data_IF_895719192814
#
_entry.id   IF_895719192814
#
_cell.length_a   1.000
_cell.length_b   1.000
_cell.length_c   1.000
_cell.angle_alpha   90.00
_cell.angle_beta   90.00
_cell.angle_gamma   90.00
#
_symmetry.space_group_name_H-M   'P 1'
#
loop_
_entity.id
_entity.type
_entity.pdbx_description
1 polymer ?
#
# COMPACT_ATOMS: atom_id res chain seq x y z
N UNK A 1 1.57 -14.31 28.53
CA UNK A 1 1.58 -13.49 28.15
C UNK A 1 2.66 -12.93 26.75
N UNK A 2 2.02 -13.51 25.39
CA UNK A 2 2.65 -13.74 24.49
C UNK A 2 2.22 -12.35 23.87
N UNK A 3 3.61 -11.00 23.86
CA UNK A 3 3.67 -10.10 23.03
C UNK A 3 3.70 -10.68 21.96
N UNK A 4 2.83 -10.50 20.46
CA UNK A 4 3.15 -10.78 19.58
C UNK A 4 3.89 -9.56 18.68
N UNK A 5 4.92 -10.23 18.87
CA UNK A 5 6.53 -9.11 18.63
C UNK A 5 6.25 -8.71 16.97
N UNK A 6 5.22 -9.37 16.47
CA UNK A 6 5.82 -9.22 14.77
C UNK A 6 4.48 -9.29 13.95
N UNK A 7 3.70 -8.61 14.20
CA UNK A 7 1.97 -8.58 13.59
C UNK A 7 1.80 -7.03 13.28
N UNK A 8 2.48 -6.10 12.75
CA UNK A 8 2.33 -4.80 12.25
C UNK A 8 0.84 -4.77 11.75
N UNK A 9 0.36 -5.44 10.78
CA UNK A 9 -0.77 -5.92 9.87
C UNK A 9 -1.95 -4.97 11.29
N UNK A 10 -1.60 -5.89 12.63
CA UNK A 10 -2.73 -4.96 13.47
C UNK A 10 -3.31 -3.73 14.00
N UNK A 11 -2.36 -3.13 13.70
CA UNK A 11 -2.89 -1.57 13.86
C UNK A 11 -4.28 -1.18 13.27
N UNK A 12 -5.00 -0.34 14.15
CA UNK A 12 -6.85 -0.07 13.83
C UNK A 12 -6.02 1.38 13.13
N UNK A 13 -7.44 1.63 12.22
CA UNK A 13 -7.46 2.77 11.60
C UNK A 13 -6.79 4.27 12.25
N UNK A 14 -7.12 4.23 13.67
CA UNK A 14 -7.07 5.46 14.43
C UNK A 14 -5.53 5.24 14.21
N UNK A 15 -4.87 4.37 15.12
CA UNK A 15 -3.44 3.98 14.81
C UNK A 15 -2.58 4.28 14.03
N UNK A 16 -3.08 3.62 12.46
CA UNK A 16 -2.45 4.06 11.16
C UNK A 16 -2.35 5.54 10.97
N UNK A 17 -3.63 6.36 11.23
CA UNK A 17 -3.58 7.72 11.21
C UNK A 17 -2.55 8.37 12.13
N UNK A 18 -2.48 7.83 13.24
CA UNK A 18 -1.47 8.71 14.30
C UNK A 18 0.15 8.41 13.34
N UNK A 19 0.41 7.44 13.16
CA UNK A 19 1.74 7.01 12.79
C UNK A 19 1.99 7.74 11.05
N UNK A 20 0.89 8.32 10.50
CA UNK A 20 1.05 8.64 9.14
C UNK A 20 1.27 10.29 9.92
N UNK A 21 0.29 10.54 11.00
CA UNK A 21 0.06 12.15 11.10
C UNK A 21 1.81 12.76 11.60
N UNK A 22 3.08 11.80 11.77
CA UNK A 22 4.37 12.06 12.02
C UNK A 22 5.20 12.37 11.09
N UNK A 23 4.42 11.97 9.68
CA UNK A 23 5.20 12.47 8.31
C UNK A 23 4.74 13.44 7.24
N UNK A 24 3.72 12.85 7.27
CA UNK A 24 2.79 13.83 6.51
C UNK A 24 1.36 14.88 7.59
N UNK A 25 1.53 15.91 6.74
CA UNK A 25 0.74 17.48 7.21
C UNK A 25 -0.34 17.20 7.12
N UNK A 26 -1.62 17.39 7.42
CA UNK A 26 -2.98 17.35 7.07
C UNK A 26 -3.59 16.24 6.18
N UNK A 27 -3.78 16.28 5.58
CA UNK A 27 -4.55 15.31 4.24
C UNK A 27 -5.34 14.22 5.03
N UNK A 28 -6.11 14.73 5.93
CA UNK A 28 -6.78 13.52 6.78
C UNK A 28 -7.48 12.49 6.02
N UNK A 29 -8.72 13.05 5.16
CA UNK A 29 -9.02 12.04 4.04
C UNK A 29 -8.52 11.44 3.46
N UNK A 30 -7.56 11.58 2.78
CA UNK A 30 -6.77 10.09 1.97
C UNK A 30 -5.86 9.68 3.46
N UNK A 31 -5.88 9.70 4.24
CA UNK A 31 -4.74 8.84 5.80
C UNK A 31 -5.73 8.23 6.45
N UNK A 32 -7.22 8.30 6.53
CA UNK A 32 -8.36 7.66 6.64
C UNK A 32 -8.63 6.37 5.84
N UNK A 33 -8.87 7.08 4.67
CA UNK A 33 -8.95 6.01 3.08
C UNK A 33 -7.75 4.74 3.25
N UNK A 34 -6.63 5.62 3.76
CA UNK A 34 -5.45 3.97 3.44
C UNK A 34 -5.54 3.40 4.38
N UNK A 35 -5.80 3.94 6.03
CA UNK A 35 -5.78 3.40 6.92
C UNK A 35 -7.15 2.44 6.63
N UNK A 36 -8.58 2.45 6.62
CA UNK A 36 -9.19 1.28 6.26
C UNK A 36 -9.03 0.61 5.26
N UNK A 37 -8.15 0.98 4.37
CA UNK A 37 -8.05 -0.42 2.85
C UNK A 37 -6.68 -1.28 3.90
N UNK A 38 -5.76 -0.98 4.46
CA UNK A 38 -4.97 -1.95 5.49
C UNK A 38 -5.61 -2.77 6.44
N UNK A 39 -6.47 -1.82 7.27
CA UNK A 39 -7.21 -2.60 7.82
C UNK A 39 -8.06 -3.87 7.55
N UNK A 40 -8.81 -3.72 6.21
CA UNK A 40 -9.71 -4.37 5.77
C UNK A 40 -9.06 -5.57 5.41
N UNK A 41 -7.23 -5.25 4.49
CA UNK A 41 -6.53 -6.77 4.39
C UNK A 41 -6.01 -7.29 5.82
N UNK A 42 -6.46 -7.10 6.83
CA UNK A 42 -6.27 -8.02 8.10
C UNK A 42 -7.47 -8.84 8.60
N UNK A 43 -8.56 -7.94 8.00
CA UNK A 43 -9.78 -8.27 8.32
C UNK A 43 -10.36 -10.01 7.14
N UNK A 44 -9.98 -9.42 6.02
CA UNK A 44 -9.82 -10.50 4.66
C UNK A 44 -9.07 -11.82 5.36
N UNK A 45 -8.31 -11.57 5.90
CA UNK A 45 -7.30 -12.72 6.76
C UNK A 45 -7.67 -13.39 8.00
N UNK A 46 -9.00 -13.12 8.19
CA UNK A 46 -9.64 -13.74 9.60
C UNK A 46 -11.20 -13.86 9.25
N UNK A 47 -11.30 -14.00 8.14
CA UNK A 47 -12.96 -14.62 7.42
C UNK A 47 -12.57 -15.79 7.16
N UNK A 48 -13.44 -16.80 6.91
CA UNK A 48 -13.53 -18.09 6.13
C UNK A 48 -12.99 -18.10 4.64
N UNK A 49 -12.08 -19.26 4.71
CA UNK A 49 -11.52 -19.66 3.39
C UNK A 49 -12.18 -19.57 2.29
N UNK A 50 -13.58 -19.76 1.58
CA UNK A 50 -14.39 -19.66 1.12
C UNK A 50 -14.72 -17.95 0.80
N UNK A 51 -15.17 -17.07 1.69
CA UNK A 51 -15.78 -15.27 1.88
C UNK A 51 -14.46 -14.98 1.51
N UNK A 52 -13.04 -15.48 1.34
CA UNK A 52 -11.31 -14.77 1.44
C UNK A 52 -11.35 -14.76 0.00
N UNK A 53 -11.58 -15.43 -0.71
CA UNK A 53 -11.82 -14.92 -2.29
C UNK A 53 -12.90 -14.18 -3.08
N UNK A 54 -13.81 -14.09 -2.36
CA UNK A 54 -15.07 -13.28 -2.70
C UNK A 54 -15.12 -11.58 -2.11
N UNK A 55 -13.20 -11.73 -1.48
CA UNK A 55 -13.35 -9.97 -0.81
C UNK A 55 -12.02 -9.65 -2.07
N UNK A 56 -12.51 -8.74 -2.58
CA UNK A 56 -11.56 -8.22 -3.23
C UNK A 56 -10.86 -7.06 -2.82
N UNK A 57 -9.39 -6.68 -3.08
CA UNK A 57 -8.48 -5.48 -2.41
C UNK A 57 -9.40 -4.02 -2.85
N UNK A 58 -9.55 -3.50 -1.64
CA UNK A 58 -10.13 -1.35 -1.80
C UNK A 58 -9.08 -1.20 -2.39
N UNK A 59 -8.47 -0.65 -3.88
CA UNK A 59 -8.06 -0.03 -4.98
C UNK A 59 -8.42 1.70 -4.08
N UNK A 60 -7.53 2.24 -4.26
CA UNK A 60 -7.34 4.13 -3.82
C UNK A 60 -6.55 4.57 -4.97
N UNK A 61 -7.86 5.85 -5.60
CA UNK A 61 -7.49 6.73 -6.22
C UNK A 61 -7.37 8.35 -5.45
N UNK A 62 -5.81 8.77 -5.57
CA UNK A 62 -5.80 9.60 -4.90
C UNK A 62 -5.79 10.81 -5.34
N UNK A 63 -6.68 12.32 -5.72
CA UNK A 63 -6.73 12.94 -6.57
C UNK A 63 -6.29 14.37 -5.73
N UNK A 64 -5.82 15.05 -6.37
CA UNK A 64 -4.91 16.07 -5.83
C UNK A 64 -3.66 16.99 -6.74
N UNK A 65 -3.17 18.17 -6.36
CA UNK A 65 -2.03 18.73 -7.41
C UNK A 65 -0.89 17.77 -6.31
N UNK A 66 0.12 18.35 -7.53
CA UNK A 66 1.15 18.18 -7.21
C UNK A 66 2.19 18.50 -5.89
N UNK A 67 3.47 17.38 -5.13
CA UNK A 67 3.71 17.81 -3.76
C UNK A 67 3.15 17.76 -2.73
N UNK A 68 1.28 17.39 -2.93
CA UNK A 68 0.68 17.72 -1.07
C UNK A 68 0.61 16.37 -0.55
N UNK A 69 2.02 15.51 -0.87
CA UNK A 69 2.07 14.29 -0.40
C UNK A 69 1.33 13.02 -0.76
N UNK A 70 0.89 12.81 -1.68
CA UNK A 70 0.08 11.47 -2.35
C UNK A 70 1.00 10.39 -2.68
N UNK A 71 2.42 10.25 -3.03
CA UNK A 71 3.10 9.57 -3.21
C UNK A 71 3.84 8.71 -1.55
N UNK A 72 3.98 10.01 -0.32
CA UNK A 72 4.45 9.77 0.64
C UNK A 72 3.80 9.00 1.32
N UNK A 73 2.21 9.66 1.35
CA UNK A 73 1.25 8.51 2.20
C UNK A 73 1.40 7.27 1.62
N UNK A 74 1.48 6.50 0.80
CA UNK A 74 1.26 5.41 -0.08
C UNK A 74 2.89 4.82 0.28
N UNK A 75 3.69 5.34 0.71
CA UNK A 75 5.61 4.75 0.71
C UNK A 75 5.60 4.69 1.96
N UNK A 76 4.89 5.62 2.98
CA UNK A 76 4.89 5.83 4.24
C UNK A 76 3.89 4.67 4.64
N UNK A 77 2.73 4.13 4.16
CA UNK A 77 2.01 2.93 4.68
C UNK A 77 2.46 1.86 4.17
N UNK A 78 3.11 1.69 3.11
CA UNK A 78 4.10 0.23 2.76
C UNK A 78 5.06 0.07 3.95
N UNK A 79 6.01 0.83 4.55
CA UNK A 79 6.71 0.95 5.31
C UNK A 79 6.09 0.66 6.77
N UNK A 80 5.38 1.08 7.26
CA UNK A 80 4.41 0.73 8.33
C UNK A 80 3.71 -0.68 8.61
N UNK A 81 3.61 -1.32 7.23
CA UNK A 81 3.03 -2.47 7.22
C UNK A 81 3.93 -3.74 6.84
N UNK A 82 5.78 -3.08 6.69
CA UNK A 82 6.31 -3.55 5.93
C UNK A 82 5.89 -4.21 4.58
N UNK A 83 5.50 -3.79 4.18
CA UNK A 83 4.97 -4.44 2.51
C UNK A 83 5.87 -3.93 1.46
N UNK A 84 6.32 -4.35 0.65
CA UNK A 84 7.25 -4.41 -0.88
C UNK A 84 6.32 -3.46 -1.45
N UNK A 85 7.21 -1.88 -1.87
CA UNK A 85 6.69 -0.65 -2.66
C UNK A 85 7.13 -0.67 -3.80
N UNK A 86 6.32 0.02 -5.08
CA UNK A 86 6.84 0.13 -6.29
C UNK A 86 6.42 1.56 -6.54
N UNK A 87 7.04 2.46 -6.77
CA UNK A 87 6.31 3.43 -7.72
C UNK A 87 6.47 3.31 -9.16
N UNK A 88 5.44 3.59 -9.94
CA UNK A 88 5.67 3.31 -11.62
C UNK A 88 4.67 4.68 -12.05
N UNK A 89 5.15 5.64 -13.20
CA UNK A 89 4.86 6.48 -13.92
C UNK A 89 3.88 5.89 -14.84
N UNK A 90 2.38 5.83 -15.34
CA UNK A 90 1.69 5.22 -16.11
C UNK A 90 1.82 5.29 -17.77
N UNK A 91 2.61 6.91 -17.72
CA UNK A 91 3.12 7.34 -19.44
C UNK A 91 3.96 6.34 -19.93
N UNK A 92 4.97 5.48 -18.74
CA UNK A 92 5.59 4.87 -19.35
C UNK A 92 5.68 3.82 -19.98
N UNK A 93 4.31 3.55 -20.07
CA UNK A 93 3.73 1.84 -20.89
C UNK A 93 2.66 2.89 -21.91
N UNK A 94 2.51 4.24 -22.21
CA UNK A 94 1.94 4.64 -23.23
C UNK A 94 2.85 5.46 -24.53
N UNK A 95 3.98 5.89 -23.98
CA UNK A 95 5.22 6.42 -24.92
C UNK A 95 5.48 5.33 -25.81
N UNK A 96 5.56 6.39 -27.35
CA UNK A 96 5.44 5.48 -28.53
C UNK A 96 6.85 5.03 -28.61
N UNK A 97 7.66 3.93 -28.93
CA UNK A 97 8.87 3.84 -29.13
C UNK A 97 8.99 1.83 -29.47
N UNK A 98 10.02 1.31 -29.71
CA UNK A 98 9.65 0.15 -30.74
C UNK A 98 9.43 -1.43 -30.11
N UNK A 99 9.67 -1.31 -28.70
CA UNK A 99 8.81 -2.31 -27.69
C UNK A 99 8.64 -1.49 -26.64
N UNK A 100 6.86 -1.23 -26.20
CA UNK A 100 6.11 -0.60 -24.99
C UNK A 100 7.04 -1.27 -23.69
N UNK A 101 7.61 -0.64 -22.53
CA UNK A 101 8.00 -1.11 -21.66
C UNK A 101 6.56 -2.02 -21.16
N UNK A 102 6.91 -3.35 -20.91
CA UNK A 102 6.13 -4.35 -20.28
C UNK A 102 5.10 -3.93 -19.23
N UNK A 103 4.05 -4.49 -19.22
CA UNK A 103 2.84 -3.95 -17.78
C UNK A 103 3.16 -4.92 -17.10
N UNK A 104 3.86 -6.19 -17.40
CA UNK A 104 4.16 -7.24 -16.25
C UNK A 104 5.14 -6.83 -15.60
N UNK A 105 6.43 -6.63 -16.03
CA UNK A 105 7.48 -5.45 -15.84
C UNK A 105 7.21 -5.12 -13.93
N UNK A 106 5.92 -4.27 -13.91
CA UNK A 106 5.38 -3.59 -12.47
C UNK A 106 5.20 -4.52 -11.60
N UNK A 107 5.24 -6.16 -11.92
CA UNK A 107 4.70 -7.42 -10.68
C UNK A 107 6.56 -8.03 -10.72
N UNK A 108 7.15 -7.60 -11.71
CA UNK A 108 8.53 -8.27 -11.56
C UNK A 108 9.13 -7.47 -10.70
N UNK A 109 9.38 -6.18 -11.02
CA UNK A 109 9.98 -5.12 -9.87
C UNK A 109 9.57 -4.90 -9.03
N UNK A 110 8.49 -5.08 -8.75
CA UNK A 110 7.66 -5.58 -7.04
C UNK A 110 8.20 -6.99 -6.41
N UNK A 111 7.77 -7.71 -7.21
CA UNK A 111 8.73 -9.12 -6.84
C UNK A 111 10.33 -8.95 -6.14
N UNK A 112 10.97 -8.45 -7.25
CA UNK A 112 12.34 -8.30 -6.83
C UNK A 112 13.10 -7.46 -5.60
N UNK A 113 12.00 -6.63 -5.35
CA UNK A 113 11.40 -5.52 -3.70
C UNK A 113 11.47 -6.64 -3.11
N UNK A 114 10.54 -6.97 -3.17
CA UNK A 114 9.53 -8.42 -1.92
C UNK A 114 11.14 -9.38 -1.51
N UNK A 115 11.84 -9.92 -2.49
CA UNK A 115 12.87 -10.65 -2.55
C UNK A 115 13.77 -10.21 -1.58
N UNK A 116 14.30 -8.66 -2.21
CA UNK A 116 15.55 -7.78 -0.95
C UNK A 116 14.97 -7.34 0.12
N UNK A 117 14.09 -7.32 0.48
CA UNK A 117 13.64 -7.17 1.81
C UNK A 117 14.02 -8.31 3.11
N UNK A 118 13.94 -9.59 2.03
CA UNK A 118 13.64 -10.86 3.31
C UNK A 118 15.52 -11.36 3.17
N UNK A 119 16.17 -11.17 1.75
CA UNK A 119 17.73 -11.73 1.97
C UNK A 119 18.53 -10.39 2.56
#
# INVERSE_FOLDING_TARGET
MDKDENNLITLTPRETVTELDKFIVGQKEAKKAVSIALRNRWRRQRVSPEMKDEIAPKNILMIGPTGVGKTEIARRLARLSQAPFLKVEASKFTEVGYVGRDVESMIRDLADIAVKMIT
#
